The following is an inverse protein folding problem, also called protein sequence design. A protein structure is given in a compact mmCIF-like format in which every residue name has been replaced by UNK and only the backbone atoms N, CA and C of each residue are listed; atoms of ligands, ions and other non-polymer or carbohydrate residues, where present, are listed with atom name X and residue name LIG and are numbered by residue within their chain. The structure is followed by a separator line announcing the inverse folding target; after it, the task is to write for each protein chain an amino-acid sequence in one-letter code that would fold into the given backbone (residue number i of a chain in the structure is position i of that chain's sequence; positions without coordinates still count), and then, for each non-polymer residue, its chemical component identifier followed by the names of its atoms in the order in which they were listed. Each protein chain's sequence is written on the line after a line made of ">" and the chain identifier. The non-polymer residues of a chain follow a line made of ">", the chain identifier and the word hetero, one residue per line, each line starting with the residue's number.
data_IF_616726843683
#
_entry.id   IF_616726843683
#
_cell.length_a   1.000
_cell.length_b   1.000
_cell.length_c   1.000
_cell.angle_alpha   90.00
_cell.angle_beta   90.00
_cell.angle_gamma   90.00
#
_symmetry.space_group_name_H-M   'P 1'
#
loop_
_entity.id
_entity.type
_entity.pdbx_description
1 polymer ?
#
# COMPACT_ATOMS: atom_id res chain seq x y z
N UNK A 1 10.21 14.76 -18.71
CA UNK A 1 8.47 14.91 -17.80
C UNK A 1 8.06 13.32 -17.75
N UNK A 2 7.92 13.01 -16.86
CA UNK A 2 7.68 11.38 -16.17
C UNK A 2 5.69 11.03 -16.23
N UNK A 3 5.40 11.10 -17.18
CA UNK A 3 3.47 10.42 -16.92
C UNK A 3 3.12 10.41 -15.90
N UNK A 4 2.28 10.84 -14.91
CA UNK A 4 1.55 10.34 -13.97
C UNK A 4 0.95 9.49 -13.94
N UNK A 5 0.62 8.26 -14.67
CA UNK A 5 -0.32 7.24 -15.02
C UNK A 5 0.24 6.20 -15.55
N UNK A 6 1.98 5.98 -15.31
CA UNK A 6 2.07 4.58 -15.86
C UNK A 6 2.83 3.75 -15.29
N UNK A 7 2.65 4.01 -13.86
CA UNK A 7 2.71 3.09 -12.79
C UNK A 7 1.12 1.57 -13.22
N UNK A 8 2.03 0.39 -12.86
CA UNK A 8 0.41 -0.91 -13.39
C UNK A 8 0.09 -0.83 -12.20
N UNK A 9 0.67 -0.49 -11.11
CA UNK A 9 -0.27 -0.68 -9.35
C UNK A 9 -1.47 0.11 -9.56
N UNK A 10 -0.74 1.83 -9.85
CA UNK A 10 -2.06 2.51 -9.69
C UNK A 10 -3.03 2.19 -10.58
N UNK A 11 -2.42 2.02 -12.12
CA UNK A 11 -3.52 1.18 -12.86
C UNK A 11 -4.74 0.51 -12.28
N UNK A 12 -4.05 -0.16 -11.64
CA UNK A 12 -4.44 -2.20 -11.45
C UNK A 12 -5.78 -1.45 -10.11
N UNK A 13 -5.44 -0.30 -9.26
CA UNK A 13 -6.28 0.13 -8.39
C UNK A 13 -7.42 1.43 -8.30
N UNK A 14 -6.92 1.68 -9.99
CA UNK A 14 -8.17 2.34 -10.77
C UNK A 14 -8.87 1.69 -11.62
N UNK A 15 -8.72 0.58 -12.14
CA UNK A 15 -9.60 -0.40 -12.75
C UNK A 15 -10.05 -1.35 -12.16
N UNK A 16 -10.05 -1.76 -11.12
CA UNK A 16 -10.83 -3.42 -10.32
C UNK A 16 -10.67 -2.65 -9.02
N UNK A 17 -10.17 -1.45 -8.08
CA UNK A 17 -10.49 -1.16 -7.08
C UNK A 17 -11.82 -0.27 -6.27
N UNK A 18 -12.59 -0.25 -7.88
CA UNK A 18 -14.21 0.09 -7.66
C UNK A 18 -14.41 1.69 -6.85
N UNK A 19 -13.31 2.64 -6.32
CA UNK A 19 -13.19 3.88 -5.83
C UNK A 19 -13.02 3.63 -4.37
N UNK A 20 -12.87 1.87 -4.14
CA UNK A 20 -12.32 1.05 -2.48
C UNK A 20 -10.52 1.88 -2.67
N UNK A 21 -10.59 1.41 -1.17
CA UNK A 21 -9.28 1.82 -0.89
C UNK A 21 -8.07 0.31 -1.39
N UNK A 22 -8.74 -0.82 -1.63
CA UNK A 22 -8.05 -1.97 -2.25
C UNK A 22 -8.19 -2.01 -3.24
N UNK A 23 -7.04 -3.12 -3.77
CA UNK A 23 -6.93 -3.79 -5.47
C UNK A 23 -8.19 -4.04 -6.05
N UNK A 24 -8.51 -5.03 -5.01
CA UNK A 24 -10.25 -5.23 -5.39
C UNK A 24 -11.43 -4.92 -4.65
N UNK A 25 -11.72 -3.50 -4.64
CA UNK A 25 -12.52 -2.91 -4.15
C UNK A 25 -12.45 -2.52 -2.34
N UNK A 26 -13.37 -2.52 -1.67
CA UNK A 26 -13.53 -2.56 -0.28
C UNK A 26 -12.77 -3.72 0.45
N UNK A 27 -12.42 -4.95 0.08
CA UNK A 27 -11.99 -6.20 0.55
C UNK A 27 -10.50 -6.32 0.49
N UNK A 28 -10.21 -6.11 2.01
CA UNK A 28 -8.74 -6.34 2.01
C UNK A 28 -8.44 -8.28 1.20
N UNK A 29 -7.51 -8.09 0.46
CA UNK A 29 -6.91 -9.25 -0.28
C UNK A 29 -5.18 -9.52 0.48
N UNK A 30 -5.05 -10.59 0.03
CA UNK A 30 -3.39 -11.08 0.15
C UNK A 30 -2.53 -9.78 -0.43
N UNK A 31 -3.28 -9.44 -1.76
CA UNK A 31 -2.37 -8.63 -2.62
C UNK A 31 -2.19 -7.43 -1.73
N UNK A 32 -2.95 -6.56 -0.80
CA UNK A 32 -2.78 -4.95 -0.40
C UNK A 32 -1.65 -5.30 0.63
N UNK A 33 -1.84 -6.79 1.31
CA UNK A 33 -0.82 -7.11 2.21
C UNK A 33 0.79 -7.17 1.87
N UNK A 34 0.47 -8.08 0.72
CA UNK A 34 1.73 -7.90 0.40
C UNK A 34 2.27 -6.63 -0.54
N UNK A 35 1.30 -5.28 -0.98
CA UNK A 35 1.99 -4.25 -1.01
C UNK A 35 2.25 -3.81 -0.30
N UNK A 36 1.91 -3.93 0.77
CA UNK A 36 1.88 -3.15 2.23
C UNK A 36 3.45 -3.10 2.90
N UNK A 37 3.88 -4.80 2.63
CA UNK A 37 5.27 -4.91 3.35
C UNK A 37 6.12 -4.90 2.23
N UNK A 38 6.28 -5.10 0.97
CA UNK A 38 6.85 -4.27 -0.04
C UNK A 38 7.21 -3.33 0.25
N UNK A 39 6.33 -2.24 0.64
CA UNK A 39 6.60 -0.74 0.07
C UNK A 39 6.71 -0.13 1.85
N UNK A 40 6.56 -1.10 2.69
CA UNK A 40 7.00 -0.46 4.54
C UNK A 40 8.40 -0.53 4.10
N UNK A 41 9.20 -1.88 3.26
CA UNK A 41 11.06 -1.62 3.20
C UNK A 41 11.52 -0.10 2.13
N UNK A 42 10.57 -0.30 1.33
CA UNK A 42 11.10 1.46 0.49
C UNK A 42 10.56 2.48 1.42
N UNK A 43 9.94 2.47 2.19
CA UNK A 43 9.67 3.86 2.73
C UNK A 43 10.67 4.10 4.04
N UNK A 44 11.23 3.09 4.39
CA UNK A 44 12.13 2.80 5.38
C UNK A 44 13.52 3.55 4.44
N UNK A 45 13.61 2.88 3.92
CA UNK A 45 14.71 4.01 2.74
C UNK A 45 14.42 5.38 2.02
N UNK A 46 12.99 6.10 1.55
CA UNK A 46 12.37 7.10 0.72
C UNK A 46 10.91 6.88 1.60
N UNK A 47 11.09 7.79 2.37
CA UNK A 47 9.47 8.01 2.84
C UNK A 47 8.57 8.69 1.48
N UNK A 48 9.57 9.52 0.22
CA UNK A 48 8.66 9.94 -0.80
C UNK A 48 8.33 9.13 -1.84
N UNK A 49 8.52 7.94 -1.95
CA UNK A 49 8.13 6.88 -2.54
C UNK A 49 6.61 6.83 -2.79
N UNK A 50 5.97 7.41 -2.06
CA UNK A 50 4.19 7.29 -2.68
C UNK A 50 3.65 8.23 -3.17
N UNK A 51 4.63 9.80 -2.74
CA UNK A 51 4.32 10.94 -2.70
C UNK A 51 3.16 11.12 -4.01
N UNK A 52 3.59 10.38 -5.69
CA UNK A 52 3.43 10.93 -6.51
C UNK A 52 1.96 9.75 -7.00
N UNK A 53 1.88 8.24 -6.16
CA UNK A 53 0.44 7.96 -6.53
C UNK A 53 -0.80 7.78 -5.19
N UNK A 54 -1.40 8.62 -5.18
CA UNK A 54 -2.30 9.08 -4.24
C UNK A 54 -3.50 7.71 -3.59
N UNK A 55 -3.56 7.06 -4.91
CA UNK A 55 -4.43 5.91 -4.61
C UNK A 55 -3.48 4.54 -3.39
N UNK A 56 -2.05 4.45 -4.28
CA UNK A 56 -1.38 3.63 -3.21
C UNK A 56 -1.02 4.01 -2.26
N UNK A 57 -1.38 4.96 -1.94
CA UNK A 57 -0.17 5.94 -0.44
C UNK A 57 -1.79 5.45 0.33
N UNK A 58 -3.02 5.71 -0.05
CA UNK A 58 -4.29 5.47 0.53
C UNK A 58 -4.53 4.06 0.67
N UNK A 59 -4.35 3.21 -0.03
CA UNK A 59 -4.19 1.85 -0.22
C UNK A 59 -3.22 1.50 1.37
N UNK A 60 -2.24 1.62 1.42
CA UNK A 60 -0.74 1.70 2.28
C UNK A 60 -1.40 1.80 3.33
N UNK A 61 -2.22 3.33 4.03
CA UNK A 61 -2.80 3.77 5.01
C UNK A 61 -3.54 3.23 5.71
N UNK A 62 -4.88 2.54 4.65
CA UNK A 62 -5.87 1.72 5.19
C UNK A 62 -5.58 0.07 5.28
N UNK A 63 -5.01 -0.37 4.69
CA UNK A 63 -4.29 -1.55 5.27
C UNK A 63 -3.57 -1.78 6.56
N UNK A 64 -2.32 -0.76 7.15
CA UNK A 64 -2.19 -0.49 8.24
C UNK A 64 -2.96 -0.28 9.33
N UNK A 65 -4.04 0.39 8.73
CA UNK A 65 -5.39 0.64 10.23
C UNK A 65 -6.42 -0.70 10.66
N UNK A 66 -5.27 -1.92 10.20
CA UNK A 66 -6.85 -3.05 9.90
C UNK A 66 -6.19 -3.30 11.34
N UNK A 67 -6.69 -3.76 12.03
CA UNK A 67 -7.29 -4.05 13.55
C UNK A 67 -5.90 -4.75 13.68
N UNK A 68 -6.01 -5.81 13.28
CA UNK A 68 -5.34 -7.61 13.47
C UNK A 68 -3.90 -7.27 13.05
N UNK A 69 -3.54 -6.41 11.59
CA UNK A 69 -2.15 -5.67 11.19
C UNK A 69 -1.75 -4.88 11.91
N UNK A 70 -2.78 -3.90 12.61
CA UNK A 70 -1.84 -2.75 13.58
C UNK A 70 -1.11 -3.26 14.61
N UNK A 71 -2.67 -4.45 15.67
CA UNK A 71 -1.80 -5.13 16.72
C UNK A 71 -1.02 -5.92 16.59
N UNK A 72 -0.33 -6.41 15.01
CA UNK A 72 1.22 -7.75 14.91
C UNK A 72 2.30 -6.42 14.73
N UNK A 73 1.63 -5.37 13.97
CA UNK A 73 2.62 -4.40 13.50
C UNK A 73 3.58 -4.10 14.96
N UNK A 74 2.91 -3.49 15.87
CA UNK A 74 3.23 -3.11 17.23
C UNK A 74 4.45 -4.08 18.25
N UNK A 75 3.81 -5.37 17.52
CA UNK A 75 4.19 -6.59 18.48
C UNK A 75 5.59 -7.17 17.58
N UNK A 76 5.53 -7.09 16.71
CA UNK A 76 6.80 -7.70 15.71
C UNK A 76 7.77 -7.22 16.11
N UNK A 77 8.90 -7.99 16.17
CA UNK A 77 10.50 -7.54 16.26
C UNK A 77 10.81 -6.85 15.39
N UNK A 78 11.80 -6.13 15.97
CA UNK A 78 11.83 -4.67 14.89
C UNK A 78 13.82 -5.43 14.18
N UNK A 79 13.47 -5.75 13.15
CA UNK A 79 14.68 -6.18 11.75
C UNK A 79 15.21 -5.22 11.22
N UNK A 80 16.33 -5.30 10.88
CA UNK A 80 16.83 -5.20 9.66
C UNK A 80 16.21 -5.29 8.49
N UNK A 81 15.84 -6.57 8.16
CA UNK A 81 15.27 -6.66 6.78
C UNK A 81 14.43 -8.27 6.70
#
# INVERSE_FOLDING_TARGET
>A
MRRRFDDPLEKLLTTYGQDGPYFLGNQLTYADIQFYDKVSTLLSADATVLDNYPKLKRNYAEVEKQPKIAAYIKSRPQTSF
#
